data_IF_874764110241
#
_entry.id   IF_874764110241
#
_cell.length_a   1.000
_cell.length_b   1.000
_cell.length_c   1.000
_cell.angle_alpha   90.00
_cell.angle_beta   90.00
_cell.angle_gamma   90.00
#
_symmetry.space_group_name_H-M   'P 1'
#
loop_
_entity.id
_entity.type
_entity.pdbx_description
1 polymer ?
#
# COMPACT_ATOMS: atom_id res chain seq x y z
N UNK A 1 42.62 -61.45 34.69
CA UNK A 1 41.58 -60.91 33.29
C UNK A 1 40.15 -60.09 34.10
N UNK A 2 40.46 -58.79 34.54
CA UNK A 2 39.18 -58.08 35.05
C UNK A 2 39.47 -56.64 34.94
N UNK A 3 39.73 -55.81 33.69
CA UNK A 3 39.45 -54.35 34.00
C UNK A 3 40.07 -53.92 32.53
N UNK A 4 38.92 -53.91 31.37
CA UNK A 4 38.66 -52.98 30.60
C UNK A 4 37.47 -52.85 30.06
N UNK A 5 36.01 -53.14 30.73
CA UNK A 5 34.43 -52.88 30.39
C UNK A 5 34.35 -51.30 30.81
N UNK A 6 35.00 -51.02 32.19
CA UNK A 6 34.71 -49.71 33.06
C UNK A 6 35.14 -48.27 31.80
N UNK A 7 36.34 -48.66 31.04
CA UNK A 7 36.88 -47.16 30.40
C UNK A 7 36.28 -47.25 29.03
N UNK A 8 35.24 -47.90 28.31
CA UNK A 8 34.73 -48.33 27.21
C UNK A 8 33.15 -47.32 26.91
N UNK A 9 32.53 -47.77 28.70
CA UNK A 9 31.23 -47.49 29.21
C UNK A 9 31.29 -45.75 29.27
N UNK A 10 32.40 -45.03 29.90
CA UNK A 10 32.62 -43.73 30.55
C UNK A 10 32.80 -43.17 29.42
N UNK A 11 33.50 -43.89 28.51
CA UNK A 11 33.74 -42.85 26.68
C UNK A 11 32.83 -42.49 25.98
N UNK A 12 31.72 -43.94 25.65
CA UNK A 12 30.41 -43.67 25.12
C UNK A 12 29.42 -42.98 25.91
N UNK A 13 29.55 -42.66 27.15
CA UNK A 13 28.29 -41.56 28.13
C UNK A 13 28.66 -40.35 27.43
N UNK A 14 30.22 -40.00 27.75
CA UNK A 14 30.71 -38.62 27.34
C UNK A 14 30.56 -37.99 25.85
N UNK A 15 30.48 -39.16 25.14
CA UNK A 15 30.26 -38.99 23.68
C UNK A 15 28.61 -38.83 23.46
N UNK A 16 27.87 -39.32 24.39
CA UNK A 16 26.56 -39.27 24.20
C UNK A 16 26.31 -37.69 24.74
N UNK A 17 26.47 -37.71 26.25
CA UNK A 17 26.74 -36.69 26.52
C UNK A 17 27.34 -35.08 25.68
N UNK A 18 28.04 -35.20 24.63
CA UNK A 18 28.26 -34.40 23.78
C UNK A 18 27.46 -34.75 22.36
N UNK A 19 27.17 -35.05 21.99
CA UNK A 19 25.76 -34.86 21.05
C UNK A 19 24.67 -35.04 21.31
N UNK A 20 24.15 -35.16 22.55
CA UNK A 20 22.63 -34.19 23.41
C UNK A 20 22.99 -32.78 24.04
N UNK A 21 24.62 -32.73 24.18
CA UNK A 21 24.59 -30.78 24.19
C UNK A 21 24.83 -30.15 22.69
N UNK A 22 24.92 -30.99 21.26
CA UNK A 22 25.54 -30.76 20.17
C UNK A 22 23.65 -30.36 19.34
N UNK A 23 22.92 -31.39 19.67
CA UNK A 23 21.58 -31.12 19.66
C UNK A 23 20.55 -30.40 20.03
N UNK A 24 21.10 -30.13 21.50
CA UNK A 24 20.19 -28.78 22.02
C UNK A 24 21.07 -27.64 21.41
N UNK A 25 22.07 -27.32 21.38
CA UNK A 25 22.79 -26.44 20.27
C UNK A 25 21.86 -25.85 18.93
N UNK A 26 21.69 -27.19 18.28
CA UNK A 26 21.33 -26.72 17.03
C UNK A 26 19.22 -27.03 17.58
N UNK A 27 18.78 -27.17 18.48
CA UNK A 27 17.45 -26.76 18.49
C UNK A 27 17.48 -25.49 18.94
N UNK A 28 18.41 -24.84 19.79
CA UNK A 28 18.68 -23.40 20.24
C UNK A 28 18.85 -22.63 18.68
N UNK A 29 19.35 -22.77 17.44
CA UNK A 29 19.10 -22.36 16.77
C UNK A 29 17.95 -22.37 15.56
N UNK A 30 16.78 -22.02 16.88
CA UNK A 30 14.97 -22.31 15.48
C UNK A 30 15.09 -21.34 15.18
N UNK A 31 14.69 -20.91 14.00
CA UNK A 31 14.43 -19.89 13.05
C UNK A 31 14.32 -18.55 13.02
N UNK A 32 15.48 -17.57 13.78
CA UNK A 32 15.54 -16.61 13.90
C UNK A 32 14.50 -15.80 12.82
N UNK A 33 13.21 -15.54 13.21
CA UNK A 33 12.79 -14.48 11.95
C UNK A 33 13.55 -13.67 11.55
N UNK A 34 13.23 -13.72 10.01
CA UNK A 34 14.18 -12.31 9.30
C UNK A 34 13.50 -11.12 10.13
N UNK A 35 14.21 -10.37 10.35
CA UNK A 35 14.55 -8.87 10.94
C UNK A 35 15.57 -8.40 9.51
N UNK A 36 14.41 -7.13 9.31
CA UNK A 36 14.95 -5.88 8.36
C UNK A 36 15.80 -5.05 8.82
N UNK A 37 16.58 -4.35 8.10
CA UNK A 37 17.24 -3.43 8.84
C UNK A 37 16.11 -1.92 9.16
N UNK A 38 16.21 -2.26 10.36
CA UNK A 38 15.53 -0.97 11.06
C UNK A 38 15.14 1.10 10.42
N UNK A 39 14.35 1.48 10.93
CA UNK A 39 14.76 2.90 10.50
C UNK A 39 14.08 3.48 11.70
N UNK A 40 14.92 4.54 12.36
CA UNK A 40 14.43 5.20 13.95
C UNK A 40 13.26 5.65 13.55
N UNK A 41 12.86 5.31 14.81
CA UNK A 41 11.15 6.17 14.95
C UNK A 41 10.52 8.02 14.29
N UNK A 42 11.46 8.72 14.80
CA UNK A 42 11.27 9.58 14.30
C UNK A 42 12.37 10.27 12.82
N UNK A 43 12.56 9.28 12.13
CA UNK A 43 13.32 9.34 10.48
C UNK A 43 11.85 9.38 9.68
N UNK A 44 11.78 10.50 9.60
CA UNK A 44 10.79 11.31 7.81
C UNK A 44 11.53 10.00 6.91
N UNK A 45 10.63 9.68 6.15
CA UNK A 45 10.66 8.83 5.15
C UNK A 45 9.50 9.10 3.77
N UNK A 46 9.71 8.66 2.73
CA UNK A 46 9.25 8.28 1.49
C UNK A 46 9.83 6.76 1.57
N UNK A 47 8.72 5.65 1.01
CA UNK A 47 9.08 4.46 1.08
C UNK A 47 8.21 4.10 -0.41
N UNK A 48 9.33 3.35 -1.31
CA UNK A 48 8.65 2.74 -2.33
C UNK A 48 8.41 1.34 -2.61
N UNK A 49 7.01 0.70 -3.02
CA UNK A 49 6.77 -0.52 -2.61
C UNK A 49 7.09 -1.29 -4.14
N UNK A 50 8.19 -2.27 -4.33
CA UNK A 50 8.30 -2.46 -5.55
C UNK A 50 7.85 -4.07 -5.86
N UNK A 51 7.16 -4.42 -7.55
CA UNK A 51 6.30 -5.26 -6.94
C UNK A 51 6.97 -7.00 -8.25
N UNK A 52 7.88 -5.85 -8.93
CA UNK A 52 8.51 -7.20 -10.24
C UNK A 52 9.53 -7.71 -9.13
N UNK A 53 10.24 -7.20 -8.18
CA UNK A 53 11.72 -7.67 -7.85
C UNK A 53 10.77 -7.04 -6.03
N UNK A 54 10.02 -8.31 -5.38
CA UNK A 54 9.14 -7.52 -4.15
C UNK A 54 10.38 -6.78 -2.86
N UNK A 55 10.01 -5.87 -3.30
CA UNK A 55 11.14 -4.84 -2.14
C UNK A 55 10.24 -3.82 -1.56
N UNK A 56 10.51 -3.24 -0.52
CA UNK A 56 10.79 -1.84 0.03
C UNK A 56 11.66 -1.21 0.29
N UNK A 57 11.99 0.25 -0.22
CA UNK A 57 12.86 0.86 -0.66
C UNK A 57 12.54 2.09 0.18
N UNK A 58 12.95 2.56 1.45
CA UNK A 58 13.28 3.46 2.54
C UNK A 58 13.79 4.77 2.03
N UNK A 59 13.51 5.82 1.82
CA UNK A 59 14.69 7.02 0.93
C UNK A 59 14.04 8.09 1.96
N UNK A 60 15.06 9.02 2.56
CA UNK A 60 14.81 10.56 3.19
C UNK A 60 14.33 11.55 2.29
N UNK A 61 14.52 12.73 2.86
CA UNK A 61 14.55 14.04 2.18
C UNK A 61 15.34 14.41 0.96
N UNK A 62 16.57 13.57 1.45
CA UNK A 62 17.81 14.47 0.60
C UNK A 62 17.44 13.18 -0.92
N UNK A 63 17.14 12.27 -0.83
CA UNK A 63 17.28 10.95 -1.61
C UNK A 63 17.96 10.08 -1.50
N UNK A 64 18.91 10.17 0.08
CA UNK A 64 19.66 9.03 0.73
C UNK A 64 18.62 7.97 0.68
N UNK A 65 19.36 6.43 0.40
CA UNK A 65 18.55 4.99 0.83
C UNK A 65 18.58 4.81 2.16
N UNK A 66 17.46 4.82 2.98
CA UNK A 66 17.89 4.80 3.92
C UNK A 66 18.19 2.96 4.40
N UNK A 67 17.33 2.37 4.03
CA UNK A 67 17.38 0.48 4.10
C UNK A 67 16.65 -0.23 2.17
N UNK A 68 16.47 -1.35 2.25
CA UNK A 68 15.69 -1.62 1.87
C UNK A 68 15.58 -3.40 2.08
N UNK A 69 14.23 -3.19 2.08
CA UNK A 69 14.18 -4.81 2.89
C UNK A 69 13.19 -5.59 1.84
N UNK A 70 14.11 -6.41 1.40
CA UNK A 70 14.09 -7.49 0.53
C UNK A 70 12.81 -8.45 0.95
N UNK A 71 11.85 -8.94 0.13
CA UNK A 71 11.06 -9.86 0.43
C UNK A 71 10.63 -11.34 -0.23
N UNK A 72 10.58 -12.44 0.06
CA UNK A 72 10.24 -13.94 -0.16
C UNK A 72 9.57 -14.02 -0.66
N UNK A 73 8.38 -13.17 -0.79
CA UNK A 73 7.05 -13.59 -0.72
C UNK A 73 6.60 -11.85 -1.86
N UNK A 74 5.78 -12.42 -2.85
CA UNK A 74 5.07 -11.72 -3.65
C UNK A 74 4.17 -10.78 -2.88
N UNK A 75 4.54 -9.48 -1.63
CA UNK A 75 3.56 -8.89 -2.01
C UNK A 75 3.30 -7.72 -3.04
N UNK A 76 1.67 -7.30 -2.95
CA UNK A 76 1.82 -6.43 -3.92
C UNK A 76 1.00 -5.18 -3.53
N UNK A 77 0.90 -5.37 -2.27
CA UNK A 77 1.03 -3.98 -1.90
C UNK A 77 1.51 -3.50 0.09
N UNK A 78 1.18 -2.49 0.34
CA UNK A 78 1.83 -2.03 1.53
C UNK A 78 0.99 -0.69 2.07
N UNK A 79 0.64 -0.72 3.13
CA UNK A 79 0.15 0.26 4.03
C UNK A 79 0.88 0.50 5.30
N UNK A 80 1.17 1.99 5.80
CA UNK A 80 0.99 2.09 7.14
C UNK A 80 0.24 2.19 8.14
N UNK A 81 0.40 1.29 9.45
CA UNK A 81 -0.86 1.47 10.26
C UNK A 81 -0.26 2.62 12.01
N UNK A 82 -0.64 3.64 11.41
CA UNK A 82 0.20 4.48 11.88
C UNK A 82 1.76 4.80 11.84
N UNK A 83 2.65 5.02 12.95
CA UNK A 83 3.84 5.85 12.62
C UNK A 83 4.57 4.88 12.40
N UNK A 84 4.54 3.63 13.18
CA UNK A 84 5.88 2.80 13.20
C UNK A 84 5.74 1.22 12.83
N UNK A 85 4.61 1.36 12.24
CA UNK A 85 3.90 -0.20 11.70
C UNK A 85 3.77 -0.12 9.84
N UNK A 86 4.28 -0.68 9.21
CA UNK A 86 4.02 -1.76 8.18
C UNK A 86 3.18 -2.90 7.64
N UNK A 87 1.95 -2.58 7.66
CA UNK A 87 1.34 -3.92 6.61
C UNK A 87 1.34 -4.05 5.54
N UNK A 88 1.43 -5.26 5.33
CA UNK A 88 2.25 -5.90 3.23
C UNK A 88 1.09 -6.79 3.29
N UNK A 89 0.73 -7.01 1.93
CA UNK A 89 -0.48 -7.93 1.41
C UNK A 89 -0.40 -8.09 0.22
N UNK A 90 -1.07 -9.16 -0.02
CA UNK A 90 -0.54 -9.64 -2.07
C UNK A 90 -1.55 -10.61 -2.14
N UNK A 91 -2.05 -10.13 -3.90
CA UNK A 91 -3.87 -10.65 -4.17
C UNK A 91 -3.19 -12.30 -4.22
N UNK A 92 -2.02 -13.39 -4.66
CA UNK A 92 -1.82 -14.36 -4.32
C UNK A 92 -1.77 -15.01 -3.00
N UNK A 93 -1.31 -14.19 -1.65
CA UNK A 93 -1.14 -14.48 -0.40
C UNK A 93 -2.45 -14.64 0.35
N UNK A 94 -2.46 -15.84 1.21
CA UNK A 94 -3.51 -16.25 2.21
C UNK A 94 -2.95 -15.66 3.37
N UNK A 95 -2.35 -14.75 3.99
CA UNK A 95 -2.03 -13.97 4.53
C UNK A 95 -1.72 -12.44 4.61
N UNK A 96 -1.66 -11.49 5.78
CA UNK A 96 -1.06 -10.24 5.76
C UNK A 96 0.09 -10.24 6.26
N UNK A 97 0.85 -9.54 6.58
CA UNK A 97 1.63 -9.43 7.43
C UNK A 97 2.56 -8.29 7.67
N UNK A 98 2.58 -8.21 9.24
CA UNK A 98 2.56 -6.57 10.30
C UNK A 98 3.91 -6.39 10.63
N UNK A 99 5.26 -5.65 9.89
CA UNK A 99 6.34 -5.04 10.55
C UNK A 99 6.60 -4.30 11.69
N UNK A 100 7.52 -4.08 12.15
CA UNK A 100 7.80 -2.66 13.28
C UNK A 100 8.52 -1.83 12.52
N UNK A 101 8.46 -1.19 11.89
CA UNK A 101 9.53 -0.49 11.53
C UNK A 101 10.75 -0.18 11.96
N UNK A 102 10.85 0.38 13.10
CA UNK A 102 11.91 0.99 13.98
C UNK A 102 12.66 -0.66 14.86
N UNK A 103 12.29 -1.45 14.35
CA UNK A 103 12.61 -3.15 14.94
C UNK A 103 13.63 -3.50 13.79
N UNK A 104 12.81 -3.76 12.31
CA UNK A 104 12.57 -4.65 11.68
C UNK A 104 12.18 -5.71 11.58
N UNK A 105 11.60 -6.26 12.86
CA UNK A 105 10.59 -7.45 13.44
C UNK A 105 8.92 -7.08 12.43
N UNK A 106 8.70 -8.35 12.68
CA UNK A 106 7.43 -9.14 12.48
C UNK A 106 6.87 -8.95 13.60
N UNK A 107 6.21 -8.20 14.03
CA UNK A 107 4.90 -8.41 14.88
C UNK A 107 3.99 -9.03 15.04
N UNK A 108 3.49 -9.74 13.75
CA UNK A 108 2.17 -10.41 13.57
C UNK A 108 1.99 -10.73 12.07
N UNK A 109 1.40 -12.21 12.09
CA UNK A 109 0.91 -12.35 10.93
C UNK A 109 -0.84 -13.45 10.82
N UNK A 110 -1.57 -12.46 9.65
CA UNK A 110 -3.08 -12.70 9.66
C UNK A 110 -3.86 -13.40 9.07
N UNK A 111 -4.30 -14.61 8.84
CA UNK A 111 -4.84 -15.06 7.49
C UNK A 111 -6.03 -14.50 7.35
N UNK A 112 -5.38 -14.19 5.75
CA UNK A 112 -6.73 -13.40 4.88
C UNK A 112 -6.93 -14.56 4.17
N UNK A 113 -8.19 -14.36 3.19
CA UNK A 113 -8.69 -14.97 1.87
C UNK A 113 -7.68 -14.51 0.97
N UNK A 114 -7.50 -15.35 0.10
CA UNK A 114 -6.09 -14.85 -1.43
C UNK A 114 -7.46 -14.24 -2.43
N UNK A 115 -6.81 -13.09 -2.87
CA UNK A 115 -7.50 -12.12 -3.70
C UNK A 115 -7.63 -10.86 -3.00
N UNK A 116 -6.78 -10.56 -2.33
CA UNK A 116 -6.74 -8.98 -1.47
C UNK A 116 -5.98 -8.37 -2.54
N UNK A 117 -7.10 -7.01 -2.90
CA UNK A 117 -6.38 -6.13 -3.88
C UNK A 117 -6.31 -4.93 -3.46
N UNK A 118 -6.43 -4.14 -2.24
CA UNK A 118 -6.34 -3.29 -1.16
C UNK A 118 -6.58 -3.60 -0.15
N UNK A 119 -5.66 -2.62 0.71
CA UNK A 119 -5.77 -2.39 2.25
C UNK A 119 -6.01 -1.01 2.41
N UNK A 120 -6.29 -0.23 3.41
CA UNK A 120 -7.01 1.14 3.63
C UNK A 120 -7.20 1.29 5.15
N UNK A 121 -6.41 2.18 5.77
CA UNK A 121 -5.91 2.33 7.21
C UNK A 121 -7.08 3.80 7.46
N UNK A 122 -7.64 3.87 8.52
CA UNK A 122 -8.39 5.00 9.39
C UNK A 122 -7.44 5.20 10.20
N UNK A 123 -6.92 5.79 10.16
CA UNK A 123 -6.07 6.81 11.65
C UNK A 123 -6.93 7.07 13.05
N UNK A 124 -8.06 7.60 12.35
CA UNK A 124 -9.15 8.37 13.69
C UNK A 124 -9.54 7.04 14.27
N UNK A 125 -10.17 6.29 13.96
CA UNK A 125 -10.72 5.08 14.33
C UNK A 125 -9.87 3.45 14.73
N UNK A 126 -8.24 3.84 14.32
CA UNK A 126 -7.72 2.74 14.70
C UNK A 126 -8.01 0.96 13.64
N UNK A 127 -8.61 1.28 12.49
CA UNK A 127 -9.04 0.06 11.66
C UNK A 127 -8.14 -0.07 10.43
N UNK A 128 -8.44 -1.12 9.77
CA UNK A 128 -8.22 -1.31 8.67
C UNK A 128 -9.17 -2.09 8.04
N UNK A 129 -9.41 -1.85 6.56
CA UNK A 129 -10.02 -2.25 5.76
C UNK A 129 -9.38 -3.07 4.68
N UNK A 130 -10.11 -4.17 4.19
CA UNK A 130 -9.50 -5.29 3.18
C UNK A 130 -10.44 -5.58 2.29
N UNK A 131 -10.09 -5.03 0.88
CA UNK A 131 -11.19 -5.44 -0.16
C UNK A 131 -10.39 -7.01 -1.00
N UNK A 132 -11.14 -7.75 -1.21
CA UNK A 132 -11.05 -8.67 -1.58
C UNK A 132 -12.08 -8.93 -2.96
N UNK A 133 -11.06 -9.65 -4.34
CA UNK A 133 -11.68 -9.83 -5.62
C UNK A 133 -12.22 -10.93 -5.93
N UNK A 134 -11.96 -12.18 -5.19
CA UNK A 134 -12.27 -13.46 -5.17
C UNK A 134 -13.57 -13.64 -4.72
N UNK A 135 -13.67 -13.06 -3.42
CA UNK A 135 -15.09 -13.25 -2.45
C UNK A 135 -15.48 -11.99 -2.72
N UNK A 136 -15.61 -11.25 -3.69
CA UNK A 136 -16.01 -9.60 -3.36
C UNK A 136 -16.55 -8.97 -2.52
N UNK A 137 -15.52 -8.81 -1.32
CA UNK A 137 -15.78 -8.54 0.24
C UNK A 137 -14.96 -7.38 0.69
N UNK A 138 -15.67 -6.65 1.44
CA UNK A 138 -14.93 -6.18 2.32
C UNK A 138 -15.35 -6.17 3.24
N UNK A 139 -13.89 -6.43 4.42
CA UNK A 139 -13.62 -6.53 6.24
C UNK A 139 -12.76 -5.45 6.68
N UNK A 140 -13.53 -5.35 7.61
CA UNK A 140 -13.04 -4.50 8.73
C UNK A 140 -12.19 -5.04 9.99
N UNK A 141 -11.13 -4.92 10.23
CA UNK A 141 -10.52 -5.29 11.39
C UNK A 141 -9.70 -4.21 12.41
N UNK A 142 -9.33 -4.56 13.35
CA UNK A 142 -8.26 -3.50 14.34
C UNK A 142 -7.14 -3.51 14.45
N UNK A 143 -6.68 -2.89 15.06
CA UNK A 143 -4.99 -2.54 14.94
C UNK A 143 -4.14 -3.91 14.94
N UNK A 144 -5.04 -5.02 15.63
CA UNK A 144 -4.22 -6.45 16.58
C UNK A 144 -4.42 -7.71 15.01
N UNK A 145 -5.35 -7.30 14.30
CA UNK A 145 -5.54 -8.07 13.30
C UNK A 145 -7.17 -8.78 14.00
N UNK A 146 -8.09 -8.66 14.47
CA UNK A 146 -9.14 -9.19 15.00
C UNK A 146 -10.11 -8.65 13.89
N UNK A 147 -10.80 -9.80 13.66
CA UNK A 147 -12.01 -9.32 12.57
C UNK A 147 -13.06 -8.43 13.33
N UNK A 148 -13.79 -7.62 12.60
CA UNK A 148 -14.54 -6.66 13.36
C UNK A 148 -15.75 -7.14 12.17
N UNK A 149 -15.98 -6.74 11.27
CA UNK A 149 -17.06 -6.97 10.17
C UNK A 149 -16.39 -7.04 8.84
N UNK A 150 -17.63 -7.98 8.28
CA UNK A 150 -17.29 -7.84 6.45
C UNK A 150 -18.97 -8.07 6.08
N UNK A 151 -18.41 -7.58 4.59
CA UNK A 151 -19.66 -7.21 4.01
C UNK A 151 -19.34 -7.85 2.19
N UNK A 152 -20.52 -8.17 1.82
CA UNK A 152 -20.60 -8.21 0.31
C UNK A 152 -20.23 -7.11 -0.15
N UNK A 153 -20.07 -7.24 -1.61
CA UNK A 153 -20.12 -5.66 -2.77
C UNK A 153 -19.80 -6.57 -3.77
N UNK A 154 -20.07 -5.56 -5.08
CA UNK A 154 -19.89 -5.59 -6.60
C UNK A 154 -18.12 -6.10 -7.06
N UNK A 155 -18.60 -6.26 -8.22
CA UNK A 155 -16.99 -7.36 -8.49
C UNK A 155 -15.99 -6.34 -8.60
N UNK A 156 -14.83 -7.30 -8.22
CA UNK A 156 -13.15 -6.68 -8.18
C UNK A 156 -13.33 -5.26 -7.40
N UNK A 157 -14.01 -5.39 -5.94
CA UNK A 157 -13.64 -4.22 -5.17
C UNK A 157 -11.80 -3.88 -5.05
N UNK A 158 -11.41 -2.33 -5.15
CA UNK A 158 -9.83 -2.11 -5.42
C UNK A 158 -9.85 -1.29 -4.75
N UNK A 159 -9.76 0.06 -5.13
CA UNK A 159 -9.71 1.37 -4.44
C UNK A 159 -10.53 1.52 -3.14
N UNK A 160 -10.18 2.23 -2.28
CA UNK A 160 -10.73 2.94 -0.97
C UNK A 160 -10.54 4.09 -0.36
N UNK A 161 -11.34 4.88 -0.10
CA UNK A 161 -10.78 6.27 0.57
C UNK A 161 -12.29 6.06 1.78
N UNK A 162 -11.93 7.09 3.26
CA UNK A 162 -13.02 7.53 3.36
C UNK A 162 -13.52 8.75 4.14
N UNK A 163 -14.47 9.37 4.55
CA UNK A 163 -14.81 10.50 4.79
C UNK A 163 -15.87 10.63 5.86
N UNK A 164 -15.23 11.01 7.12
CA UNK A 164 -16.43 11.11 8.30
C UNK A 164 -16.49 9.49 8.40
N UNK A 165 -17.99 9.21 8.76
CA UNK A 165 -17.91 7.87 9.46
C UNK A 165 -18.47 6.68 7.70
N UNK A 166 -17.98 7.34 6.45
CA UNK A 166 -18.12 6.63 5.15
C UNK A 166 -16.87 5.67 4.82
N UNK A 167 -16.99 5.17 3.91
CA UNK A 167 -15.84 4.28 3.36
C UNK A 167 -16.38 4.16 2.07
N UNK A 168 -15.64 4.98 1.16
CA UNK A 168 -15.95 4.53 -0.23
C UNK A 168 -15.19 2.98 -0.91
N UNK A 169 -15.70 2.68 -1.60
CA UNK A 169 -14.67 1.39 -2.70
C UNK A 169 -15.39 1.40 -3.98
N UNK A 170 -14.60 1.46 -5.00
CA UNK A 170 -14.53 1.43 -6.11
C UNK A 170 -14.56 0.06 -6.62
N UNK A 171 -15.99 -0.50 -7.37
CA UNK A 171 -16.26 -1.93 -7.81
C UNK A 171 -15.03 -2.13 -9.13
N UNK A 172 -14.06 -2.04 -9.42
CA UNK A 172 -13.65 -1.74 -10.83
C UNK A 172 -14.30 -2.59 -11.91
N UNK A 173 -14.70 -3.64 -11.85
CA UNK A 173 -14.91 -4.64 -13.19
C UNK A 173 -16.36 -3.97 -13.09
N UNK A 174 -17.03 -3.60 -12.22
CA UNK A 174 -18.49 -3.09 -12.01
C UNK A 174 -18.40 -1.28 -12.68
N UNK A 175 -19.85 -1.04 -12.32
CA UNK A 175 -19.79 0.80 -13.21
C UNK A 175 -20.29 1.05 -11.64
N UNK A 176 -19.93 0.61 -10.82
CA UNK A 176 -20.25 1.25 -9.23
C UNK A 176 -19.27 1.37 -8.22
N UNK A 177 -19.26 2.56 -7.58
CA UNK A 177 -18.75 2.69 -6.44
C UNK A 177 -20.14 2.50 -5.26
N UNK A 178 -19.61 1.95 -4.23
CA UNK A 178 -20.34 1.26 -2.64
C UNK A 178 -19.58 2.22 -1.74
N UNK A 179 -21.15 2.77 -1.21
CA UNK A 179 -20.27 3.56 0.49
C UNK A 179 -21.06 2.64 1.68
N UNK A 180 -20.17 2.84 2.21
CA UNK A 180 -20.74 1.81 3.76
C UNK A 180 -20.85 2.55 5.07
N UNK A 181 -21.31 2.48 6.03
CA UNK A 181 -20.59 3.24 7.17
C UNK A 181 -19.79 2.00 7.84
N UNK A 182 -18.49 3.36 8.25
CA UNK A 182 -17.64 2.28 8.42
C UNK A 182 -17.55 0.90 9.77
N UNK A 183 -18.60 1.80 10.74
CA UNK A 183 -18.43 1.14 12.15
C UNK A 183 -18.99 -0.16 11.48
N UNK A 184 -20.03 -0.67 10.85
CA UNK A 184 -20.33 -1.87 10.85
C UNK A 184 -20.56 -2.38 9.16
N UNK A 185 -19.93 -1.77 8.17
CA UNK A 185 -20.01 -2.31 7.14
C UNK A 185 -21.38 -2.10 6.21
N UNK A 186 -22.34 -1.67 6.77
CA UNK A 186 -23.87 -1.47 6.17
C UNK A 186 -23.91 -0.63 5.15
N UNK A 187 -24.38 -1.10 3.99
CA UNK A 187 -23.99 -0.17 2.72
C UNK A 187 -25.15 0.52 2.88
N UNK A 188 -24.83 1.98 2.55
CA UNK A 188 -25.68 3.02 2.92
C UNK A 188 -26.23 3.43 1.56
N UNK A 189 -25.51 3.50 0.36
CA UNK A 189 -25.71 4.15 -1.21
C UNK A 189 -24.59 3.28 -2.19
N UNK A 190 -25.61 3.22 -3.47
CA UNK A 190 -24.50 2.77 -4.35
C UNK A 190 -24.73 3.79 -5.56
N UNK A 191 -23.41 4.35 -5.99
CA UNK A 191 -22.87 5.42 -7.09
C UNK A 191 -22.99 4.54 -8.42
N UNK A 192 -23.84 5.38 -9.35
CA UNK A 192 -22.73 4.69 -10.61
C UNK A 192 -21.65 5.28 -11.09
N UNK A 193 -20.51 5.17 -11.54
CA UNK A 193 -19.46 5.47 -12.04
C UNK A 193 -18.98 4.65 -13.20
N UNK A 194 -17.84 5.52 -13.55
CA UNK A 194 -16.96 5.16 -15.33
C UNK A 194 -16.43 3.48 -14.52
N UNK A 195 -16.92 2.83 -16.18
CA UNK A 195 -16.33 1.63 -15.43
C UNK A 195 -14.48 1.74 -15.80
N UNK A 196 -14.04 0.92 -14.70
CA UNK A 196 -12.34 0.33 -14.80
C UNK A 196 -12.28 1.55 -14.15
N UNK A 197 -12.48 2.15 -12.79
CA UNK A 197 -12.69 3.39 -12.34
C UNK A 197 -11.27 2.33 -11.20
N UNK A 198 -10.14 3.86 -10.71
CA UNK A 198 -8.83 3.35 -10.24
C UNK A 198 -8.88 4.40 -8.74
N UNK A 199 -8.53 5.14 -9.40
CA UNK A 199 -7.85 6.47 -8.67
C UNK A 199 -9.29 7.37 -7.80
N UNK A 200 -8.96 7.37 -6.92
CA UNK A 200 -9.90 8.09 -5.85
C UNK A 200 -9.74 9.17 -4.60
N UNK A 201 -10.46 10.39 -4.78
CA UNK A 201 -9.69 11.31 -3.91
C UNK A 201 -11.04 11.77 -3.33
N UNK A 202 -10.84 12.17 -1.85
CA UNK A 202 -11.87 13.30 -1.50
C UNK A 202 -11.52 14.73 -1.24
N UNK A 203 -12.19 15.66 -1.44
CA UNK A 203 -12.25 17.00 -1.46
C UNK A 203 -13.41 17.60 -0.66
N UNK A 204 -12.88 17.95 1.07
CA UNK A 204 -13.95 18.05 1.81
C UNK A 204 -13.89 19.83 1.89
N UNK A 205 -12.78 20.56 0.82
CA UNK A 205 -13.07 21.72 0.66
C UNK A 205 -14.70 22.27 -0.07
N UNK A 206 -14.37 21.29 -1.42
CA UNK A 206 -15.41 21.35 -2.20
C UNK A 206 -16.97 20.31 -1.87
N UNK A 207 -16.88 19.63 -1.09
CA UNK A 207 -17.57 18.70 -0.86
C UNK A 207 -17.89 17.39 -1.97
N UNK A 208 -16.31 17.06 -2.73
CA UNK A 208 -16.44 16.70 -3.89
C UNK A 208 -15.81 15.14 -3.59
N UNK A 209 -16.01 13.88 -4.23
CA UNK A 209 -15.42 12.69 -4.45
C UNK A 209 -14.81 12.78 -6.15
N UNK A 210 -13.38 13.11 -6.00
CA UNK A 210 -12.49 12.92 -7.78
C UNK A 210 -12.38 11.13 -8.03
N UNK A 211 -13.00 10.71 -9.24
CA UNK A 211 -12.69 9.44 -9.47
C UNK A 211 -12.06 9.27 -11.04
N UNK A 212 -10.97 8.92 -10.98
CA UNK A 212 -10.44 8.74 -12.25
C UNK A 212 -10.56 7.31 -12.35
N UNK A 213 -9.39 6.79 -13.54
CA UNK A 213 -9.70 5.55 -14.03
C UNK A 213 -8.95 5.21 -15.32
N UNK A 214 -9.06 3.96 -15.83
CA UNK A 214 -8.62 3.11 -17.12
C UNK A 214 -9.61 3.49 -18.23
N UNK A 215 -10.64 3.47 -17.89
CA UNK A 215 -11.61 3.26 -18.65
C UNK A 215 -11.43 1.72 -19.58
N UNK A 216 -12.15 2.14 -20.86
CA UNK A 216 -12.62 0.48 -21.29
C UNK A 216 -11.05 0.55 -22.50
N UNK A 217 -10.80 -1.09 -23.02
CA UNK A 217 -10.01 -0.68 -23.68
C UNK A 217 -9.38 -0.41 -24.71
N UNK A 218 -10.34 -0.16 -25.65
CA UNK A 218 -10.77 0.92 -26.82
C UNK A 218 -10.72 2.24 -26.42
N UNK A 219 -11.56 2.71 -25.75
CA UNK A 219 -11.86 4.01 -25.30
C UNK A 219 -11.21 4.47 -23.68
N UNK A 220 -9.68 5.15 -23.84
CA UNK A 220 -9.07 4.75 -23.00
C UNK A 220 -9.71 5.95 -21.67
N UNK A 221 -9.58 6.41 -20.49
CA UNK A 221 -10.28 7.25 -20.04
C UNK A 221 -9.76 8.74 -20.00
N UNK A 222 -10.47 9.90 -20.22
CA UNK A 222 -9.68 10.97 -20.43
C UNK A 222 -9.79 11.80 -19.19
N UNK A 223 -10.42 11.63 -18.36
CA UNK A 223 -11.13 12.88 -17.64
C UNK A 223 -11.38 12.22 -16.17
N UNK A 224 -10.94 13.20 -15.21
CA UNK A 224 -11.50 13.12 -13.80
C UNK A 224 -12.85 13.30 -13.80
N UNK A 225 -13.50 12.64 -12.91
CA UNK A 225 -15.15 12.84 -12.49
C UNK A 225 -15.12 13.38 -11.21
N UNK A 226 -15.99 14.35 -11.28
CA UNK A 226 -16.40 15.09 -9.32
C UNK A 226 -17.83 14.35 -9.32
N UNK A 227 -17.90 13.89 -8.48
CA UNK A 227 -19.06 13.33 -7.41
C UNK A 227 -19.59 14.34 -6.49
N UNK A 228 -20.48 14.59 -5.88
CA UNK A 228 -20.97 15.33 -4.95
C UNK A 228 -20.94 13.92 -3.53
N UNK A 229 -20.65 13.65 -2.69
CA UNK A 229 -20.21 13.18 -1.48
C UNK A 229 -21.21 12.89 -0.85
N UNK A 230 -22.17 13.83 -0.97
CA UNK A 230 -23.69 13.40 -0.16
C UNK A 230 -24.30 12.46 -1.49
N UNK A 231 -24.97 12.58 -2.25
CA UNK A 231 -25.68 12.29 -3.32
C UNK A 231 -24.65 11.42 -4.69
N UNK A 232 -23.78 11.35 -4.64
CA UNK A 232 -23.03 10.79 -5.34
C UNK A 232 -23.31 11.13 -7.08
N UNK A 233 -24.28 12.20 -7.20
CA UNK A 233 -24.41 13.39 -8.42
C UNK A 233 -23.21 13.56 -8.95
N UNK A 234 -23.00 12.98 -10.60
CA UNK A 234 -21.82 13.48 -11.02
C UNK A 234 -22.49 15.20 -11.51
N UNK A 235 -21.23 15.87 -11.19
CA UNK A 235 -21.79 17.39 -11.43
C UNK A 235 -20.57 17.97 -12.27
N UNK A 236 -19.52 17.22 -12.24
CA UNK A 236 -18.71 18.08 -13.31
C UNK A 236 -16.95 16.63 -13.54
N UNK A 237 -16.08 16.75 -14.54
CA UNK A 237 -15.09 16.46 -15.01
C UNK A 237 -14.09 17.81 -15.39
N UNK A 238 -13.07 16.93 -15.25
CA UNK A 238 -11.34 17.45 -15.70
C UNK A 238 -10.54 16.79 -16.56
N UNK A 239 -10.42 17.47 -18.00
CA UNK A 239 -9.88 16.73 -18.52
C UNK A 239 -8.58 16.48 -18.55
N UNK A 240 -7.99 15.27 -18.49
CA UNK A 240 -7.21 14.57 -18.09
C UNK A 240 -6.51 13.47 -18.86
N UNK A 241 -5.95 13.39 -20.34
CA UNK A 241 -5.15 12.59 -20.67
C UNK A 241 -4.83 11.82 -20.50
N UNK A 242 -4.05 10.38 -20.37
CA UNK A 242 -4.87 9.17 -20.60
C UNK A 242 -4.65 8.35 -19.60
N UNK A 243 -6.01 8.13 -19.46
CA UNK A 243 -5.89 6.90 -17.73
C UNK A 243 -5.19 8.11 -16.48
N UNK A 244 -5.85 8.64 -16.09
CA UNK A 244 -5.84 9.19 -14.88
C UNK A 244 -6.21 8.26 -13.64
N UNK A 245 -5.14 7.70 -12.94
CA UNK A 245 -5.23 6.70 -12.05
C UNK A 245 -4.64 6.81 -10.52
N UNK A 246 -3.46 7.29 -10.63
CA UNK A 246 -3.06 7.87 -9.34
C UNK A 246 -3.75 9.17 -9.06
N UNK A 247 -4.62 9.32 -7.45
CA UNK A 247 -4.75 10.42 -7.22
C UNK A 247 -4.39 10.78 -5.49
N UNK A 248 -3.66 12.18 -5.45
CA UNK A 248 -3.77 12.11 -4.18
C UNK A 248 -4.01 13.84 -3.94
N UNK A 249 -4.89 13.64 -2.94
CA UNK A 249 -5.28 15.18 -2.00
C UNK A 249 -4.11 15.67 -1.59
N UNK A 250 -3.50 17.14 -1.45
CA UNK A 250 -2.39 17.54 -0.70
C UNK A 250 -3.08 18.57 -0.07
N UNK A 251 -2.46 19.31 0.82
CA UNK A 251 -3.21 20.66 1.39
C UNK A 251 -3.49 21.70 0.71
N UNK A 252 -3.18 21.76 -0.91
CA UNK A 252 -3.20 22.93 -1.58
C UNK A 252 -3.78 22.54 -2.87
N UNK A 253 -3.63 21.35 -3.35
CA UNK A 253 -3.99 20.95 -4.50
C UNK A 253 -4.28 19.37 -4.39
N UNK A 254 -4.82 19.13 -5.75
CA UNK A 254 -4.60 17.42 -6.11
C UNK A 254 -3.88 17.24 -6.89
N UNK A 255 -3.29 16.27 -6.91
CA UNK A 255 -1.86 15.85 -7.35
C UNK A 255 -2.51 14.26 -8.41
N UNK A 256 -2.37 14.28 -9.81
CA UNK A 256 -2.70 13.03 -10.78
C UNK A 256 -2.08 12.85 -11.63
N UNK A 257 -1.90 11.94 -11.39
CA UNK A 257 -0.66 10.54 -12.45
C UNK A 257 -1.32 10.07 -13.77
N UNK A 258 -1.51 10.82 -14.94
CA UNK A 258 -1.51 9.60 -16.16
C UNK A 258 -0.96 9.20 -16.49
N UNK A 259 -1.21 7.49 -16.21
CA UNK A 259 -0.62 6.25 -16.85
C UNK A 259 -0.32 6.36 -18.28
N UNK A 260 -1.09 6.40 -18.91
CA UNK A 260 -1.01 6.67 -20.36
C UNK A 260 -0.27 7.62 -20.93
N UNK A 261 0.00 8.69 -20.34
CA UNK A 261 0.60 9.77 -21.18
C UNK A 261 2.06 10.08 -20.57
N UNK A 262 2.27 9.77 -19.23
CA UNK A 262 3.50 9.69 -18.36
C UNK A 262 3.32 11.24 -17.80
N UNK A 263 2.35 11.83 -17.87
CA UNK A 263 2.17 12.97 -16.85
C UNK A 263 1.96 13.11 -15.32
N UNK A 264 2.18 14.00 -14.91
CA UNK A 264 1.56 14.71 -13.68
C UNK A 264 1.23 15.99 -13.93
N UNK A 265 -0.17 16.00 -13.55
CA UNK A 265 -1.15 17.33 -13.22
C UNK A 265 -1.41 17.46 -12.05
N UNK A 266 -1.16 19.14 -11.77
CA UNK A 266 -1.40 19.45 -10.54
C UNK A 266 -2.71 20.46 -10.59
N UNK A 267 -3.65 20.11 -10.15
CA UNK A 267 -4.96 20.58 -10.26
C UNK A 267 -5.05 21.72 -8.99
N UNK A 268 -5.96 22.62 -9.00
CA UNK A 268 -6.75 23.28 -7.51
C UNK A 268 -7.89 22.45 -7.28
N UNK A 269 -8.62 23.02 -6.09
CA UNK A 269 -9.41 22.08 -5.89
C UNK A 269 -10.84 22.55 -6.81
N UNK A 270 -11.10 23.14 -7.31
CA UNK A 270 -11.80 23.59 -8.38
C UNK A 270 -11.50 22.59 -9.93
N UNK A 271 -10.56 22.19 -10.01
CA UNK A 271 -9.95 21.63 -11.00
C UNK A 271 -9.64 22.23 -12.17
N UNK A 272 -8.88 23.73 -11.98
CA UNK A 272 -8.14 23.98 -13.16
C UNK A 272 -6.67 23.53 -12.92
N UNK A 273 -6.52 23.01 -13.85
CA UNK A 273 -4.54 22.62 -14.28
C UNK A 273 -4.06 23.64 -13.43
N UNK A 274 -2.98 23.67 -12.69
CA UNK A 274 -1.94 24.84 -12.23
C UNK A 274 -0.62 24.54 -13.25
N UNK A 275 -0.03 23.17 -13.01
CA UNK A 275 0.91 23.13 -14.62
C UNK A 275 0.72 21.42 -14.22
N UNK A 276 1.39 20.73 -15.40
CA UNK A 276 1.81 19.66 -15.58
C UNK A 276 3.29 19.63 -16.00
N UNK A 277 3.67 17.76 -15.89
CA UNK A 277 4.85 17.84 -15.78
C UNK A 277 5.42 16.04 -16.23
N UNK A 278 6.34 16.02 -17.48
CA UNK A 278 6.48 15.15 -18.00
C UNK A 278 7.35 14.00 -16.80
N UNK A 279 6.86 13.22 -16.45
CA UNK A 279 7.47 12.03 -15.22
C UNK A 279 7.65 10.57 -16.16
N UNK A 280 8.71 9.93 -15.34
CA UNK A 280 8.82 8.63 -15.61
C UNK A 280 7.73 7.64 -16.53
N UNK A 281 8.61 6.54 -16.82
CA UNK A 281 7.76 5.56 -17.62
C UNK A 281 6.57 4.55 -16.46
N UNK A 282 5.29 5.12 -17.39
CA UNK A 282 4.66 4.31 -16.60
C UNK A 282 3.97 4.63 -14.85
N UNK A 283 3.57 5.61 -14.90
CA UNK A 283 3.54 6.25 -13.18
C UNK A 283 2.26 5.91 -13.01
N UNK A 284 2.27 5.03 -11.95
CA UNK A 284 0.79 4.55 -10.82
C UNK A 284 0.56 5.98 -9.94
N UNK A 285 1.51 5.64 -8.92
CA UNK A 285 1.49 7.01 -7.82
C UNK A 285 1.79 8.10 -8.04
N UNK A 286 1.54 8.38 -7.23
CA UNK A 286 2.04 9.88 -6.74
C UNK A 286 1.39 10.34 -5.12
N UNK A 287 2.91 10.88 -4.43
CA UNK A 287 2.77 11.42 -2.77
C UNK A 287 2.94 13.12 -2.42
N UNK A 288 2.75 13.22 -1.48
CA UNK A 288 3.51 14.43 -0.81
C UNK A 288 4.63 13.96 -0.19
N UNK A 289 5.77 14.13 0.25
CA UNK A 289 7.04 14.14 0.68
C UNK A 289 7.82 15.54 1.20
N UNK A 290 7.50 16.16 2.58
CA UNK A 290 7.89 17.21 2.60
C UNK A 290 7.68 18.16 1.69
N UNK A 291 8.92 18.78 0.91
CA UNK A 291 8.37 20.07 -0.35
C UNK A 291 7.99 19.59 -1.29
N UNK A 292 8.63 18.38 -1.50
CA UNK A 292 8.19 17.32 -2.73
C UNK A 292 7.07 16.65 -3.40
N UNK A 293 6.57 17.15 -4.13
CA UNK A 293 5.77 16.11 -5.21
C UNK A 293 6.64 14.70 -5.44
N UNK A 294 6.12 13.21 -4.94
CA UNK A 294 6.85 12.14 -5.38
C UNK A 294 6.52 11.55 -6.72
N UNK A 295 6.89 11.23 -7.47
CA UNK A 295 6.00 10.31 -8.63
C UNK A 295 6.93 9.13 -9.09
N UNK A 296 6.46 7.94 -8.72
CA UNK A 296 7.05 6.31 -8.72
C UNK A 296 6.74 5.67 -10.40
N UNK A 297 7.75 5.73 -11.13
CA UNK A 297 7.83 5.48 -12.61
C UNK A 297 8.38 3.81 -12.47
N UNK A 298 6.89 3.12 -12.53
CA UNK A 298 6.87 1.55 -12.97
C UNK A 298 7.99 0.76 -13.55
N UNK A 299 7.93 1.37 -14.77
CA UNK A 299 9.02 0.24 -16.16
C UNK A 299 10.56 1.13 -15.76
N UNK A 300 10.60 2.20 -15.46
CA UNK A 300 12.36 2.86 -15.30
C UNK A 300 12.66 2.65 -13.78
N UNK A 301 11.57 2.11 -13.10
CA UNK A 301 12.48 2.20 -11.32
C UNK A 301 12.99 3.60 -10.74
N UNK A 302 12.43 4.08 -11.12
CA UNK A 302 12.82 5.58 -10.31
C UNK A 302 11.75 6.84 -9.72
N UNK A 303 12.21 6.85 -8.98
CA UNK A 303 11.35 8.00 -7.79
C UNK A 303 11.69 9.14 -8.51
N UNK A 304 10.60 10.30 -9.34
CA UNK A 304 10.75 11.42 -9.50
C UNK A 304 10.55 12.65 -8.26
N UNK A 305 11.47 13.32 -8.10
CA UNK A 305 11.25 14.37 -6.76
C UNK A 305 11.07 15.42 -7.36
N UNK A 306 10.12 16.07 -6.89
CA UNK A 306 9.42 17.37 -8.22
C UNK A 306 9.25 18.59 -7.20
N UNK A 307 9.91 19.78 -7.14
CA UNK A 307 9.38 20.91 -6.50
C UNK A 307 9.19 22.04 -7.62
N UNK A 308 8.28 22.64 -7.10
CA UNK A 308 7.77 24.24 -7.87
C UNK A 308 7.68 23.58 -9.50
N UNK A 309 7.11 22.66 -9.46
CA UNK A 309 7.13 22.32 -10.77
C UNK A 309 8.39 21.81 -12.09
N UNK A 310 9.50 21.77 -11.15
CA UNK A 310 11.14 21.23 -11.66
C UNK A 310 11.13 19.96 -10.75
N UNK A 311 11.92 19.03 -11.92
CA UNK A 311 12.16 17.61 -11.80
C UNK A 311 13.91 18.10 -10.85
N UNK A 312 13.64 17.80 -9.75
CA UNK A 312 15.49 18.56 -9.13
C UNK A 312 16.49 16.78 -8.57
N UNK A 313 15.66 15.98 -8.30
CA UNK A 313 16.79 14.85 -8.21
C UNK A 313 15.86 13.52 -8.04
N UNK A 314 16.35 12.28 -8.83
CA UNK A 314 15.70 10.82 -9.04
C UNK A 314 16.58 9.91 -8.08
N UNK A 315 15.59 8.86 -7.61
CA UNK A 315 16.30 8.04 -6.81
C UNK A 315 16.05 6.65 -7.76
N UNK A 316 17.22 6.02 -7.91
CA UNK A 316 16.32 4.43 -8.17
C UNK A 316 15.97 3.73 -6.88
N UNK A 317 15.12 3.06 -7.24
CA UNK A 317 14.12 1.59 -6.46
C UNK A 317 14.44 0.56 -7.21
N UNK A 318 13.76 -0.36 -6.69
CA UNK A 318 13.65 -1.80 -6.70
C UNK A 318 12.38 -2.37 -8.09
N UNK A 319 12.34 -3.08 -8.76
CA UNK A 319 12.03 -3.21 -9.78
C UNK A 319 10.18 -3.16 -9.99
N UNK A 320 9.84 -2.47 -10.53
CA UNK A 320 8.48 -2.31 -10.64
C UNK A 320 8.07 -1.24 -9.70
N UNK A 321 8.22 -0.13 -9.51
CA UNK A 321 7.82 0.94 -8.26
C UNK A 321 6.45 0.95 -8.51
N UNK A 322 5.71 0.32 -7.63
CA UNK A 322 3.99 0.51 -7.71
C UNK A 322 2.88 1.38 -6.48
N UNK A 323 3.84 1.21 -5.18
CA UNK A 323 3.24 2.41 -4.66
C UNK A 323 3.90 3.25 -3.81
N UNK A 324 3.75 4.32 -2.79
CA UNK A 324 4.56 4.79 -1.77
C UNK A 324 3.65 5.13 -0.59
N UNK A 325 4.55 4.68 0.41
CA UNK A 325 4.43 5.34 1.54
C UNK A 325 4.86 6.55 2.35
N UNK A 326 4.47 7.12 2.82
CA UNK A 326 5.06 8.48 3.43
C UNK A 326 4.85 8.43 4.91
N UNK A 327 6.07 8.67 5.94
CA UNK A 327 6.55 9.12 7.16
C UNK A 327 6.76 10.29 7.46
N UNK A 328 6.16 11.56 8.11
CA UNK A 328 6.49 12.63 8.15
C UNK A 328 6.31 12.74 9.74
N UNK A 329 7.49 13.35 10.09
CA UNK A 329 7.69 13.99 11.66
C UNK A 329 7.60 15.32 11.74
#
# INVERSE_FOLDING_TARGET
VKYSKGAEVIKLKKWAFFIFSLLQIIWLAGCAEKSYEPIERERSFIASLNIQEPSLDFIDEDGNMLATWLFDKAYSGAILLGDDQVLLYGHQLNNIDVYTISTGEKLYSKKVEIGTTNVYYDDNIKQFFITNSKTNTVTSFDQEGNQLASQQLGNYPMSMTSYRDKLYVINFKDTKLSVFNMKDLTIEQEWPIQKSAHGIAVLEETHELWVGGHGEGSKPNSSVKKYDLTTGQLHGEIDMPLMPVGLKKTKDAVLVVSHGHNELYVADFDGHIKWQQEVGANPFVVDQFKDYIVVAGYDDHTLYFIKDGQKEKTVDVGKGAFQLLVREE
#
